data_IF_632651292236
#
_entry.id   IF_632651292236
#
_cell.length_a   1.000
_cell.length_b   1.000
_cell.length_c   1.000
_cell.angle_alpha   90.00
_cell.angle_beta   90.00
_cell.angle_gamma   90.00
#
_symmetry.space_group_name_H-M   'P 1'
#
loop_
_entity.id
_entity.type
_entity.pdbx_description
1 polymer ?
#
# COMPACT_ATOMS: atom_id res chain seq x y z
N UNK A 1 8.33 4.76 -13.69
CA UNK A 1 7.20 4.85 -13.55
C UNK A 1 6.93 6.08 -12.80
N UNK A 2 5.84 6.84 -12.83
CA UNK A 2 5.34 7.56 -11.59
C UNK A 2 4.63 7.62 -10.28
N UNK A 3 5.11 8.71 -9.62
CA UNK A 3 4.35 8.24 -7.89
C UNK A 3 2.59 8.51 -8.20
N UNK A 4 1.77 7.82 -7.61
CA UNK A 4 0.62 8.17 -7.50
C UNK A 4 0.31 8.79 -6.25
N UNK A 5 -0.24 10.24 -6.29
CA UNK A 5 -0.69 11.15 -5.47
C UNK A 5 -2.33 11.02 -4.67
N UNK A 6 -1.93 9.73 -3.69
CA UNK A 6 -3.01 9.73 -2.78
C UNK A 6 -3.22 11.18 -1.79
N UNK A 7 -4.98 11.27 -1.22
CA UNK A 7 -5.20 11.76 -0.56
C UNK A 7 -6.24 11.10 0.82
N UNK A 8 -6.10 11.27 1.77
CA UNK A 8 -6.56 10.47 2.94
C UNK A 8 -7.50 11.08 3.49
N UNK A 9 -8.76 11.08 3.72
CA UNK A 9 -9.94 11.73 4.75
C UNK A 9 -10.24 10.95 6.47
N UNK A 10 -10.13 10.73 6.99
CA UNK A 10 -9.83 10.54 8.12
C UNK A 10 -9.08 9.24 8.35
N UNK A 11 -8.32 9.51 9.34
CA UNK A 11 -6.77 8.87 9.93
C UNK A 11 -7.16 8.24 10.96
N UNK A 12 -7.92 6.86 11.00
CA UNK A 12 -8.41 5.45 11.76
C UNK A 12 -7.81 4.60 11.39
N UNK A 13 -7.86 3.20 12.04
CA UNK A 13 -6.97 1.81 11.35
C UNK A 13 -7.16 1.73 9.97
N UNK A 14 -8.17 2.15 9.55
CA UNK A 14 -8.27 1.42 7.65
C UNK A 14 -6.75 2.48 7.38
N UNK A 15 -6.95 3.83 7.44
CA UNK A 15 -5.99 4.53 6.81
C UNK A 15 -4.19 4.31 7.50
N UNK A 16 -4.16 3.55 8.61
CA UNK A 16 -2.95 3.30 9.16
C UNK A 16 -2.37 1.74 8.19
N UNK A 17 -3.47 1.10 8.62
CA UNK A 17 -3.27 -0.30 7.91
C UNK A 17 -3.16 -0.47 6.09
N UNK A 18 -3.42 0.88 5.72
CA UNK A 18 -3.32 1.01 3.99
C UNK A 18 -2.03 1.61 3.99
N UNK A 19 -1.45 2.38 5.08
CA UNK A 19 -0.02 3.12 4.66
C UNK A 19 1.12 2.01 5.22
N UNK A 20 0.47 1.73 6.39
CA UNK A 20 1.99 -0.21 6.77
C UNK A 20 2.23 -1.03 5.43
N UNK A 21 0.95 -1.08 4.89
CA UNK A 21 0.58 -1.97 3.95
C UNK A 21 1.86 -1.60 2.59
N UNK A 22 1.53 0.14 2.27
CA UNK A 22 2.54 0.35 1.21
C UNK A 22 3.67 0.23 1.26
N UNK A 23 3.87 0.53 2.91
CA UNK A 23 5.26 0.79 2.93
C UNK A 23 6.33 -0.57 2.95
N UNK A 24 5.44 -1.91 3.71
CA UNK A 24 5.61 -3.02 3.64
C UNK A 24 6.10 -3.71 2.97
N UNK A 25 5.51 -3.53 1.57
CA UNK A 25 5.40 -4.13 0.10
C UNK A 25 6.01 -3.33 -1.12
N UNK A 26 6.38 -2.00 -0.78
CA UNK A 26 7.28 -1.16 -1.71
C UNK A 26 8.30 -1.98 -2.40
N UNK A 27 9.01 -2.78 -2.45
CA UNK A 27 9.84 -3.55 -2.67
C UNK A 27 9.78 -4.88 -2.85
N UNK A 28 8.40 -5.22 -2.74
CA UNK A 28 7.94 -6.97 -3.59
C UNK A 28 8.46 -6.59 -4.79
N UNK A 29 8.68 -8.30 -5.03
CA UNK A 29 8.70 -8.77 -6.74
C UNK A 29 7.46 -8.12 -7.42
N UNK A 30 7.65 -7.96 -8.22
CA UNK A 30 6.20 -7.59 -8.81
C UNK A 30 5.91 -8.86 -9.65
N UNK A 31 6.88 -9.79 -10.13
CA UNK A 31 6.67 -11.04 -10.31
C UNK A 31 6.34 -12.49 -9.46
N UNK A 32 6.09 -11.41 -8.39
CA UNK A 32 5.66 -12.45 -7.23
C UNK A 32 4.40 -12.59 -6.70
N UNK A 33 3.52 -13.72 -6.13
CA UNK A 33 1.92 -12.70 -5.79
C UNK A 33 1.89 -12.63 -4.05
N UNK A 34 1.05 -11.47 -4.17
CA UNK A 34 1.31 -10.88 -2.63
C UNK A 34 0.21 -11.50 -2.17
N UNK A 35 -0.23 -12.95 -0.85
CA UNK A 35 -1.74 -12.85 -0.71
C UNK A 35 -2.27 -11.96 0.05
N UNK A 36 -3.56 -11.77 -0.35
CA UNK A 36 -4.64 -10.65 -0.46
C UNK A 36 -4.53 -8.94 -1.21
N UNK A 37 -3.64 -9.12 -1.79
CA UNK A 37 -2.88 -7.95 -2.86
C UNK A 37 -3.18 -8.70 -4.73
N UNK A 38 -3.71 -7.84 -5.26
CA UNK A 38 -4.03 -8.28 -6.27
C UNK A 38 -2.79 -9.99 -7.18
#
# INVERSE_FOLDING_TARGET
>A
MGSIRVAIVGVGNCATSLVQGVEYYKDADPAGTVPGLM
#
